data_IF_988812324063
#
_entry.id   IF_988812324063
#
_cell.length_a   1.000
_cell.length_b   1.000
_cell.length_c   1.000
_cell.angle_alpha   90.00
_cell.angle_beta   90.00
_cell.angle_gamma   90.00
#
_symmetry.space_group_name_H-M   'P 1'
#
loop_
_entity.id
_entity.type
_entity.pdbx_description
1 polymer ?
#
# COMPACT_ATOMS: atom_id res chain seq x y z
N UNK A 1 -9.70 42.51 20.98
CA UNK A 1 -8.67 41.99 21.71
C UNK A 1 -7.53 40.91 20.59
N UNK A 2 -6.87 41.70 20.45
CA UNK A 2 -5.95 41.29 19.38
C UNK A 2 -4.23 40.76 19.78
N UNK A 3 -4.14 39.19 19.39
CA UNK A 3 -3.23 38.65 20.12
C UNK A 3 -1.85 38.63 19.25
N UNK A 4 -0.91 39.42 19.90
CA UNK A 4 0.15 39.28 19.04
C UNK A 4 1.02 38.53 19.07
N UNK A 5 1.08 37.93 17.48
CA UNK A 5 1.98 37.28 16.88
C UNK A 5 3.47 37.40 17.17
N UNK A 6 4.12 35.90 17.48
CA UNK A 6 5.46 36.26 18.46
C UNK A 6 5.92 35.75 17.38
N UNK A 7 7.00 36.69 16.85
CA UNK A 7 8.31 37.24 15.31
C UNK A 7 9.05 35.53 15.86
N UNK A 8 9.49 34.61 15.20
CA UNK A 8 9.80 33.69 14.97
C UNK A 8 11.20 34.03 14.90
N UNK A 9 12.16 34.31 15.89
CA UNK A 9 13.55 34.98 15.65
C UNK A 9 14.55 33.45 15.09
N UNK A 10 14.82 33.76 13.68
CA UNK A 10 15.29 32.26 13.28
C UNK A 10 16.90 32.70 13.44
N UNK A 11 17.54 31.88 14.04
CA UNK A 11 19.20 32.03 14.61
C UNK A 11 19.83 32.20 13.26
N UNK A 12 20.05 32.95 12.48
CA UNK A 12 21.36 33.31 11.05
C UNK A 12 22.77 32.92 11.80
N UNK A 13 23.09 32.01 11.50
CA UNK A 13 24.56 31.28 11.81
C UNK A 13 24.50 30.28 12.53
N UNK A 14 23.92 29.21 12.33
CA UNK A 14 24.42 27.93 12.96
C UNK A 14 25.04 26.69 11.44
N UNK A 15 25.80 26.36 10.78
CA UNK A 15 26.12 25.76 9.85
C UNK A 15 25.60 24.30 10.71
N UNK A 16 24.13 23.72 10.39
CA UNK A 16 23.61 22.66 10.85
C UNK A 16 24.74 21.85 9.96
N UNK A 17 24.92 20.24 10.56
CA UNK A 17 25.12 19.29 10.19
C UNK A 17 24.41 18.76 9.23
N UNK A 18 24.49 18.66 8.29
CA UNK A 18 23.55 18.12 7.21
C UNK A 18 23.11 16.93 7.53
N UNK A 19 23.82 16.08 8.33
CA UNK A 19 23.11 15.03 9.23
C UNK A 19 21.92 15.35 9.84
N UNK A 20 21.87 16.69 10.43
CA UNK A 20 20.53 17.33 11.77
C UNK A 20 19.86 17.25 10.33
N UNK A 21 19.56 17.70 9.36
CA UNK A 21 18.32 18.08 8.54
C UNK A 21 17.96 16.35 7.92
N UNK A 22 18.67 15.41 8.07
CA UNK A 22 18.59 13.84 7.61
C UNK A 22 17.33 13.62 8.59
N UNK A 23 17.97 13.61 9.92
CA UNK A 23 16.97 13.30 11.14
C UNK A 23 16.04 13.81 11.13
N UNK A 24 15.69 14.70 11.29
CA UNK A 24 14.31 15.55 11.21
C UNK A 24 13.18 14.94 9.97
N UNK A 25 13.92 14.75 9.19
CA UNK A 25 12.58 14.13 8.07
C UNK A 25 12.62 12.65 7.89
N UNK A 26 13.37 12.02 9.03
CA UNK A 26 13.06 10.10 9.78
C UNK A 26 12.31 10.61 11.22
N UNK A 27 12.04 11.25 11.30
CA UNK A 27 11.47 11.01 12.79
C UNK A 27 9.96 11.47 12.89
N UNK A 28 9.09 11.44 11.79
CA UNK A 28 7.88 11.83 11.50
C UNK A 28 6.82 10.58 11.33
N UNK A 29 7.80 9.36 11.21
CA UNK A 29 6.64 8.09 10.83
C UNK A 29 7.82 7.18 12.24
N UNK A 30 6.74 7.06 13.06
CA UNK A 30 7.27 6.09 14.29
C UNK A 30 7.50 4.73 13.95
N UNK A 31 8.96 4.30 14.80
CA UNK A 31 9.97 3.81 13.94
C UNK A 31 9.57 2.15 14.12
N UNK A 32 9.20 1.77 13.20
CA UNK A 32 9.13 0.26 12.25
C UNK A 32 9.09 0.27 10.35
N UNK A 33 8.87 -0.70 10.28
CA UNK A 33 9.29 -0.46 8.76
C UNK A 33 7.88 -0.53 8.30
N UNK A 34 7.86 0.57 7.75
CA UNK A 34 6.57 1.36 6.88
C UNK A 34 7.14 1.25 4.88
N UNK A 35 6.55 0.74 4.70
CA UNK A 35 6.90 0.51 3.29
C UNK A 35 6.03 0.79 2.19
N UNK A 36 4.84 1.94 3.54
CA UNK A 36 4.04 2.67 2.60
C UNK A 36 4.35 3.58 1.60
N UNK A 37 5.40 4.48 1.82
CA UNK A 37 5.97 5.50 1.49
C UNK A 37 6.90 5.19 -0.24
N UNK A 38 7.63 4.05 0.26
CA UNK A 38 8.73 3.78 -1.08
C UNK A 38 7.22 3.19 -1.91
N UNK A 39 6.70 2.42 -1.43
CA UNK A 39 5.27 1.79 -2.70
C UNK A 39 4.73 3.13 -3.41
N UNK A 40 3.93 3.76 -2.90
CA UNK A 40 3.45 5.06 -2.74
C UNK A 40 4.23 5.31 -4.13
N UNK A 41 5.90 5.86 -3.83
CA UNK A 41 6.54 6.74 -4.30
C UNK A 41 6.80 5.95 -5.78
N UNK A 42 6.98 4.73 -6.19
CA UNK A 42 7.68 3.91 -7.26
C UNK A 42 6.07 3.54 -7.75
N UNK A 43 4.53 3.55 -7.32
CA UNK A 43 3.62 3.44 -8.33
C UNK A 43 3.14 4.56 -8.85
N UNK A 44 3.50 6.27 -7.79
CA UNK A 44 3.08 7.18 -8.81
C UNK A 44 4.16 7.52 -9.96
N UNK A 45 5.03 6.82 -10.29
CA UNK A 45 6.15 6.74 -11.12
C UNK A 45 5.80 5.55 -12.43
N UNK A 46 4.72 4.81 -11.97
CA UNK A 46 4.92 4.13 -13.03
C UNK A 46 3.90 4.53 -14.03
N UNK A 47 4.53 4.48 -14.81
CA UNK A 47 3.54 5.45 -16.52
C UNK A 47 2.14 4.39 -16.77
N UNK A 48 2.42 2.88 -16.54
CA UNK A 48 0.55 1.56 -16.31
C UNK A 48 -0.34 2.39 -15.56
N UNK A 49 0.01 2.59 -14.18
CA UNK A 49 -0.56 3.27 -12.99
C UNK A 49 -1.34 4.37 -13.46
N UNK A 50 -0.44 5.10 -13.63
CA UNK A 50 -0.23 6.87 -14.06
C UNK A 50 -1.54 6.78 -15.33
N UNK A 51 -1.74 5.86 -16.37
CA UNK A 51 -2.41 6.31 -17.26
C UNK A 51 -4.01 5.43 -17.37
N UNK A 52 -3.93 4.10 -16.56
CA UNK A 52 -5.28 3.72 -16.63
C UNK A 52 -5.95 3.70 -15.41
N UNK A 53 -5.25 3.89 -14.17
CA UNK A 53 -5.79 4.08 -12.90
C UNK A 53 -7.21 4.96 -13.05
N UNK A 54 -7.46 6.44 -13.78
CA UNK A 54 -7.73 7.48 -13.58
C UNK A 54 -9.03 6.99 -14.27
N UNK A 55 -9.05 6.37 -15.07
CA UNK A 55 -10.41 5.53 -15.78
C UNK A 55 -11.27 4.07 -14.89
N UNK A 56 -10.40 4.41 -13.97
CA UNK A 56 -10.94 2.70 -12.52
C UNK A 56 -12.56 3.99 -11.64
N UNK A 57 -13.63 2.69 -12.28
CA UNK A 57 -14.60 4.27 -11.60
C UNK A 57 -14.71 4.17 -9.72
N UNK A 58 -14.57 5.07 -9.21
CA UNK A 58 -14.23 4.91 -7.35
C UNK A 58 -15.70 3.57 -7.02
N UNK A 59 -15.07 3.08 -6.50
CA UNK A 59 -16.45 1.80 -6.36
C UNK A 59 -17.08 1.97 -5.26
N UNK A 60 -18.00 2.31 -5.42
CA UNK A 60 -19.38 3.27 -4.59
C UNK A 60 -19.81 1.66 -3.21
N UNK A 61 -18.71 0.85 -3.44
CA UNK A 61 -19.63 0.07 -2.02
C UNK A 61 -18.21 0.07 -1.41
N UNK A 62 -17.15 0.25 -1.23
CA UNK A 62 -16.00 0.98 -0.21
C UNK A 62 -16.12 1.54 0.75
N UNK A 63 -16.43 1.78 1.98
CA UNK A 63 -16.71 2.93 2.79
C UNK A 63 -15.73 4.11 2.90
N UNK A 64 -14.40 3.88 2.19
CA UNK A 64 -13.99 4.77 2.23
C UNK A 64 -12.89 4.91 1.13
N UNK A 65 -13.29 4.49 -0.38
CA UNK A 65 -12.94 4.27 -1.43
C UNK A 65 -11.70 3.63 -1.91
N UNK A 66 -11.26 2.75 -1.01
CA UNK A 66 -9.76 1.79 -0.28
C UNK A 66 -10.12 0.83 -1.81
N UNK A 67 -9.59 0.37 -2.60
CA UNK A 67 -9.18 -0.81 -3.25
C UNK A 67 -8.34 -1.53 -2.79
N UNK A 68 -8.94 -2.40 -1.76
CA UNK A 68 -8.38 -3.76 -1.32
C UNK A 68 -7.82 -4.35 -2.29
N UNK A 69 -6.08 -4.57 -2.26
CA UNK A 69 -5.47 -5.35 -2.90
C UNK A 69 -5.32 -6.64 -2.25
N UNK A 70 -4.60 -6.37 -1.42
CA UNK A 70 -4.43 -8.07 -0.50
C UNK A 70 -4.66 -8.07 0.56
N UNK A 71 -4.71 -9.17 1.08
CA UNK A 71 -5.18 -9.68 2.46
C UNK A 71 -4.79 -11.06 2.99
N UNK A 72 -3.55 -11.06 2.50
CA UNK A 72 -3.21 -12.70 2.32
C UNK A 72 -2.76 -13.66 1.12
N UNK A 73 -3.72 -12.99 0.38
CA UNK A 73 -3.61 -13.29 -0.98
C UNK A 73 -3.78 -12.17 -1.86
N UNK A 74 -3.28 -12.43 -3.35
CA UNK A 74 -3.98 -10.87 -3.99
C UNK A 74 -5.26 -10.87 -4.34
N UNK A 75 -5.87 -9.81 -4.18
CA UNK A 75 -7.63 -10.07 -4.71
C UNK A 75 -7.18 -9.25 -5.85
N UNK A 76 -8.85 -9.90 -6.73
CA UNK A 76 -8.65 -9.94 -8.15
C UNK A 76 -9.78 -8.96 -7.74
N UNK A 77 -9.53 -7.53 -8.47
CA UNK A 77 -10.84 -7.52 -8.35
C UNK A 77 -12.00 -7.43 -9.60
N UNK A 78 -13.28 -7.13 -9.02
CA UNK A 78 -14.35 -7.41 -9.98
C UNK A 78 -14.46 -6.57 -11.27
N UNK A 79 -13.43 -7.09 -12.24
CA UNK A 79 -13.50 -6.50 -13.64
C UNK A 79 -13.19 -5.02 -13.47
N UNK A 80 -13.49 -4.16 -12.72
CA UNK A 80 -13.36 -2.39 -12.23
C UNK A 80 -12.26 -2.06 -12.49
N UNK A 81 -10.36 -3.11 -12.04
CA UNK A 81 -9.51 -2.35 -12.67
C UNK A 81 -9.17 -2.94 -13.96
N UNK A 82 -8.04 -1.81 -14.93
CA UNK A 82 -7.69 -2.66 -15.62
C UNK A 82 -6.46 -3.94 -15.55
N UNK A 83 -6.66 -4.68 -16.01
CA UNK A 83 -5.56 -5.94 -15.50
C UNK A 83 -3.93 -5.49 -16.13
N UNK A 84 -4.02 -4.66 -16.68
CA UNK A 84 -2.32 -3.88 -16.95
C UNK A 84 -2.13 -3.09 -15.94
N UNK A 85 -2.33 -2.60 -15.51
CA UNK A 85 -2.09 -1.55 -14.67
C UNK A 85 -2.04 -2.67 -13.00
N UNK A 86 -3.14 -3.30 -12.98
CA UNK A 86 -3.31 -4.30 -11.21
C UNK A 86 -1.98 -5.14 -11.60
N UNK A 87 -1.78 -5.59 -12.48
CA UNK A 87 -0.39 -6.32 -13.45
C UNK A 87 0.66 -5.56 -12.33
N UNK A 88 0.80 -4.38 -13.07
CA UNK A 88 2.06 -3.11 -12.62
C UNK A 88 2.15 -3.25 -11.45
N UNK A 89 0.80 -3.03 -10.43
CA UNK A 89 0.66 -2.85 -9.61
C UNK A 89 1.14 -3.86 -8.48
N UNK A 90 0.78 -4.76 -8.69
CA UNK A 90 1.72 -5.78 -7.86
C UNK A 90 2.53 -6.02 -8.18
N UNK A 91 3.44 -5.96 -9.26
CA UNK A 91 4.34 -6.19 -9.85
C UNK A 91 5.60 -5.33 -8.74
N UNK A 92 5.02 -3.45 -8.73
CA UNK A 92 5.46 -2.94 -8.36
C UNK A 92 5.83 -2.50 -6.77
N UNK A 93 4.31 -3.42 -6.15
CA UNK A 93 4.57 -3.70 -4.81
C UNK A 93 5.74 -4.58 -4.13
N UNK A 94 5.48 -5.91 -4.79
CA UNK A 94 6.73 -7.06 -4.70
C UNK A 94 7.80 -6.80 -4.87
N UNK A 95 7.99 -6.08 -6.01
CA UNK A 95 9.59 -5.62 -6.41
C UNK A 95 10.27 -4.60 -4.89
N UNK A 96 9.38 -3.50 -4.36
CA UNK A 96 9.22 -2.66 -3.35
C UNK A 96 9.77 -3.20 -2.68
N UNK A 97 8.85 -3.98 -2.14
CA UNK A 97 8.69 -4.97 -0.39
C UNK A 97 10.03 -6.02 -0.59
N UNK A 98 10.27 -6.34 -1.54
CA UNK A 98 11.63 -7.61 -1.98
C UNK A 98 12.80 -6.86 -1.44
N UNK A 99 13.03 -5.36 -2.26
CA UNK A 99 13.80 -4.52 -2.02
C UNK A 99 14.14 -4.19 -0.61
N UNK A 100 13.37 -4.73 0.33
CA UNK A 100 13.38 -3.98 1.63
C UNK A 100 14.55 -4.96 2.78
N UNK A 101 15.20 -4.78 3.72
CA UNK A 101 15.56 -5.51 4.53
C UNK A 101 14.81 -6.75 4.98
N UNK A 102 15.41 -7.86 5.09
CA UNK A 102 14.66 -9.30 6.25
C UNK A 102 14.04 -8.56 7.30
N UNK A 103 15.04 -7.90 8.19
CA UNK A 103 14.65 -7.38 9.24
C UNK A 103 13.08 -6.74 9.33
N UNK A 104 13.14 -5.65 8.10
CA UNK A 104 11.56 -4.96 8.18
C UNK A 104 10.58 -5.94 7.64
N UNK A 105 10.81 -6.74 6.15
CA UNK A 105 10.23 -7.90 5.69
C UNK A 105 9.62 -8.52 7.14
N UNK A 106 10.20 -9.40 7.99
CA UNK A 106 9.40 -9.96 8.99
C UNK A 106 8.56 -9.23 10.00
N UNK A 107 8.64 -7.87 9.81
CA UNK A 107 8.02 -7.07 11.19
C UNK A 107 6.69 -7.27 10.83
N UNK A 108 5.91 -7.39 12.12
CA UNK A 108 4.55 -7.37 11.91
C UNK A 108 3.70 -6.44 12.21
N UNK A 109 2.77 -6.40 11.43
CA UNK A 109 1.89 -5.02 10.74
C UNK A 109 0.68 -5.77 11.94
N UNK A 110 0.00 -4.21 11.76
CA UNK A 110 -1.25 -4.42 12.42
C UNK A 110 -2.46 -3.70 11.77
N UNK A 111 -3.55 -4.40 11.02
CA UNK A 111 -4.21 -3.66 10.18
C UNK A 111 -3.79 -3.02 9.29
N UNK A 112 -4.54 -2.46 8.22
CA UNK A 112 -4.83 -2.35 6.73
C UNK A 112 -3.92 -0.75 6.64
N UNK A 113 -2.44 -1.59 6.14
CA UNK A 113 -1.88 -0.28 5.56
C UNK A 113 -2.55 0.71 4.05
N UNK A 114 -2.94 1.39 4.24
CA UNK A 114 -2.99 2.32 3.48
C UNK A 114 -2.37 3.17 2.33
N UNK A 115 -2.29 3.19 1.21
CA UNK A 115 -1.31 4.11 0.19
C UNK A 115 -2.12 4.24 -0.88
N UNK A 116 -1.96 6.26 -0.54
CA UNK A 116 -2.53 7.00 -1.10
C UNK A 116 -2.02 7.19 -2.29
N UNK A 117 -2.82 7.18 -3.43
CA UNK A 117 -2.41 7.25 -5.03
C UNK A 117 -2.98 8.70 -5.33
N UNK A 118 -2.46 10.08 -5.47
CA UNK A 118 -3.43 10.74 -6.06
C UNK A 118 -2.34 10.83 -7.37
N UNK A 119 -3.14 10.38 -8.68
CA UNK A 119 -3.09 10.71 -9.84
C UNK A 119 -4.07 11.83 -10.39
N UNK A 120 -3.45 12.49 -11.10
CA UNK A 120 -4.32 14.19 -11.91
C UNK A 120 -5.04 14.53 -11.00
N UNK A 121 -6.84 14.72 -10.78
CA UNK A 121 -7.30 15.27 -9.79
C UNK A 121 -7.76 14.54 -8.78
N UNK A 122 -7.75 13.30 -8.38
CA UNK A 122 -8.22 12.15 -7.59
C UNK A 122 -7.36 11.59 -7.14
N UNK A 123 -7.87 10.70 -5.65
CA UNK A 123 -6.94 10.41 -4.81
C UNK A 123 -7.61 8.64 -4.63
N UNK A 124 -6.79 7.80 -5.38
CA UNK A 124 -7.12 6.29 -5.06
C UNK A 124 -6.16 5.81 -3.85
N UNK A 125 -6.81 5.18 -3.35
CA UNK A 125 -6.60 4.71 -1.85
C UNK A 125 -6.51 3.09 -2.07
N UNK A 126 -5.75 2.73 -1.38
CA UNK A 126 -5.20 1.10 -1.96
C UNK A 126 -4.85 0.48 -0.33
N UNK A 127 -5.63 -0.49 0.10
CA UNK A 127 -5.53 -1.03 1.30
C UNK A 127 -4.32 -2.36 1.09
N UNK A 128 -3.33 -2.54 1.49
CA UNK A 128 -3.13 -3.68 1.73
C UNK A 128 -3.20 -4.78 3.71
N UNK A 129 -3.25 -6.18 3.47
CA UNK A 129 -3.43 -6.17 4.86
C UNK A 129 -4.75 -6.14 6.01
N UNK A 130 -4.91 -7.15 6.88
CA UNK A 130 -5.62 -7.12 7.48
C UNK A 130 -5.31 -7.86 8.52
N UNK A 131 -5.85 -7.37 10.07
CA UNK A 131 -5.18 -8.70 11.24
C UNK A 131 -3.85 -8.29 11.47
N UNK A 132 -3.49 -9.04 11.54
CA UNK A 132 -1.68 -9.06 11.63
C UNK A 132 -1.31 -9.69 10.91
N UNK A 133 -0.20 -9.00 10.43
CA UNK A 133 0.73 -9.89 8.59
C UNK A 133 1.78 -9.78 8.86
N UNK A 134 2.85 -9.76 7.61
CA UNK A 134 4.13 -9.20 7.78
C UNK A 134 4.31 -8.68 6.09
N UNK A 135 5.61 -7.83 5.50
CA UNK A 135 5.36 -7.75 4.49
C UNK A 135 5.87 -9.06 3.39
N UNK A 136 6.95 -9.69 4.37
CA UNK A 136 7.22 -10.78 3.83
C UNK A 136 6.06 -11.63 3.39
N UNK A 137 4.63 -11.64 3.90
CA UNK A 137 3.81 -12.62 3.58
C UNK A 137 3.15 -11.87 1.92
N UNK A 138 3.40 -10.65 1.53
CA UNK A 138 2.98 -9.87 0.17
C UNK A 138 4.31 -10.51 -1.09
N UNK A 139 5.28 -10.77 -0.51
CA UNK A 139 5.87 -11.36 -1.72
C UNK A 139 6.01 -12.76 -1.78
N UNK A 140 5.23 -13.64 -0.46
CA UNK A 140 5.39 -15.04 -0.48
C UNK A 140 4.32 -15.17 -1.05
N UNK A 141 2.74 -14.84 -0.87
CA UNK A 141 2.00 -15.25 -1.19
C UNK A 141 1.83 -15.26 -3.47
N UNK A 142 3.40 -15.40 -3.85
CA UNK A 142 3.28 -15.59 -5.43
C UNK A 142 3.39 -17.17 -5.05
N UNK A 143 3.85 -17.60 -4.34
CA UNK A 143 3.61 -19.53 -4.11
C UNK A 143 2.45 -20.15 -3.22
N UNK A 144 1.55 -19.18 -3.37
CA UNK A 144 0.13 -19.15 -2.59
C UNK A 144 -0.91 -20.07 -4.02
N UNK A 145 -0.42 -20.55 -4.89
CA UNK A 145 -1.47 -20.98 -5.65
C UNK A 145 -2.58 -21.61 -4.97
N UNK A 146 -4.25 -21.14 -5.46
CA UNK A 146 -5.07 -21.95 -4.57
C UNK A 146 -5.64 -23.21 -4.58
N UNK A 147 -4.28 -23.80 -4.38
CA UNK A 147 -4.23 -25.41 -3.91
C UNK A 147 -3.62 -25.86 -2.72
N UNK A 148 -4.00 -25.10 -1.38
CA UNK A 148 -4.36 -24.99 0.04
C UNK A 148 -5.67 -25.60 0.30
N UNK A 149 -5.70 -26.47 1.00
CA UNK A 149 -6.74 -27.07 1.75
C UNK A 149 -8.23 -26.17 1.99
N UNK A 150 -9.40 -26.33 2.09
CA UNK A 150 -10.41 -25.61 1.89
C UNK A 150 -10.53 -25.05 3.80
N UNK A 151 -9.45 -23.76 3.60
CA UNK A 151 -9.93 -22.94 4.57
C UNK A 151 -11.06 -22.24 4.65
N UNK A 152 -11.94 -22.21 5.47
CA UNK A 152 -13.17 -21.57 5.21
C UNK A 152 -13.26 -19.55 5.69
N UNK A 153 -13.61 -19.81 3.85
CA UNK A 153 -13.33 -17.87 3.51
C UNK A 153 -14.31 -17.20 4.00
N UNK A 154 -13.92 -15.69 4.94
CA UNK A 154 -14.81 -15.05 5.24
C UNK A 154 -15.56 -14.49 4.30
N UNK A 155 -15.85 -14.12 2.93
CA UNK A 155 -16.20 -13.86 2.17
C UNK A 155 -16.90 -14.94 0.90
N UNK A 156 -18.29 -14.01 0.50
CA UNK A 156 -18.98 -15.42 -0.64
C UNK A 156 -17.78 -15.48 -1.63
N UNK A 157 -17.61 -16.23 -2.25
CA UNK A 157 -16.67 -16.64 -3.61
C UNK A 157 -17.05 -16.45 -4.65
N UNK A 158 -16.41 -15.66 -5.71
CA UNK A 158 -16.93 -15.48 -7.15
C UNK A 158 -17.41 -16.54 -7.68
N UNK A 159 -18.68 -16.11 -8.20
CA UNK A 159 -19.21 -17.51 -9.14
C UNK A 159 -18.81 -17.96 -10.36
N UNK A 160 -17.40 -17.68 -10.86
CA UNK A 160 -17.09 -18.15 -11.93
C UNK A 160 -15.33 -18.72 -11.32
N UNK A 161 -15.06 -19.19 -10.03
CA UNK A 161 -14.48 -20.17 -9.62
C UNK A 161 -14.68 -20.93 -10.14
N UNK A 162 -14.15 -22.04 -10.81
CA UNK A 162 -14.43 -23.01 -11.54
C UNK A 162 -14.50 -24.21 -10.73
N UNK A 163 -15.81 -24.88 -10.36
CA UNK A 163 -15.85 -25.35 -9.26
C UNK A 163 -14.77 -26.54 -8.84
N UNK A 164 -14.07 -25.95 -7.96
CA UNK A 164 -13.29 -26.70 -7.11
C UNK A 164 -13.70 -26.96 -6.10
N UNK A 165 -14.48 -28.62 -6.36
CA UNK A 165 -15.42 -29.35 -4.85
C UNK A 165 -14.52 -29.58 -3.77
N UNK A 166 -14.82 -28.63 -2.98
CA UNK A 166 -14.06 -29.67 -1.49
C UNK A 166 -14.94 -31.06 -1.59
N UNK A 167 -14.70 -32.19 -1.45
CA UNK A 167 -15.56 -33.34 -1.13
C UNK A 167 -15.33 -33.24 0.67
#
# INVERSE_FOLDING_TARGET
MIVPVAEVVLPTDNPLPVSALEQVASEASGGGCDLTDPIQRALQTDVRVNLELPSVAPDRRSVANALALWNGVWIEPDRQFPEPALASIKDTVRLTVAAASDACRLQVQRGPRLIYLPIRNRTTVLALGSGEWTWQQVVDSSNMEPDGPCITWPWPKPRNSGQLQCD
#
